data_IF_743499055571
#
_entry.id   IF_743499055571
#
_cell.length_a   1.000
_cell.length_b   1.000
_cell.length_c   1.000
_cell.angle_alpha   90.00
_cell.angle_beta   90.00
_cell.angle_gamma   90.00
#
_symmetry.space_group_name_H-M   'P 1'
#
loop_
_entity.id
_entity.type
_entity.pdbx_description
1 polymer ?
#
# COMPACT_ATOMS: atom_id res chain seq x y z
N UNK A 1 9.60 -39.58 -31.11
CA UNK A 1 8.29 -40.42 -30.08
C UNK A 1 8.02 -39.64 -29.22
N UNK A 2 6.77 -39.45 -30.06
CA UNK A 2 6.22 -37.75 -29.44
C UNK A 2 4.94 -37.92 -29.32
N UNK A 3 4.20 -38.70 -29.15
CA UNK A 3 2.51 -39.05 -29.29
C UNK A 3 2.28 -39.34 -28.41
N UNK A 4 2.89 -40.05 -26.88
CA UNK A 4 2.38 -40.56 -25.44
C UNK A 4 2.63 -39.77 -24.92
N UNK A 5 2.79 -38.42 -24.79
CA UNK A 5 2.56 -37.28 -24.03
C UNK A 5 1.55 -36.08 -23.47
N UNK A 6 0.80 -36.29 -25.01
CA UNK A 6 -0.34 -34.87 -25.16
C UNK A 6 -1.58 -35.75 -25.02
N UNK A 7 -2.01 -37.38 -24.80
CA UNK A 7 -2.69 -37.42 -24.70
C UNK A 7 -3.99 -36.96 -23.12
N UNK A 8 -3.64 -36.50 -22.34
CA UNK A 8 -4.62 -36.38 -21.31
C UNK A 8 -4.90 -35.03 -21.71
N UNK A 9 -4.43 -34.10 -22.47
CA UNK A 9 -4.50 -32.77 -22.68
C UNK A 9 -6.17 -32.41 -23.83
N UNK A 10 -6.80 -32.75 -23.37
CA UNK A 10 -8.14 -32.06 -24.47
C UNK A 10 -9.04 -30.83 -24.77
N UNK A 11 -8.43 -29.93 -24.08
CA UNK A 11 -8.86 -28.68 -24.13
C UNK A 11 -8.81 -28.13 -25.42
N UNK A 12 -9.94 -27.56 -25.95
CA UNK A 12 -9.74 -26.15 -27.01
C UNK A 12 -8.62 -25.40 -27.01
N UNK A 13 -7.76 -25.10 -28.14
CA UNK A 13 -7.06 -23.81 -28.29
C UNK A 13 -7.94 -22.78 -28.15
N UNK A 14 -7.49 -21.70 -27.09
CA UNK A 14 -8.46 -20.54 -27.09
C UNK A 14 -8.45 -19.55 -28.44
N UNK A 15 -7.11 -19.71 -29.49
CA UNK A 15 -6.90 -18.92 -30.81
C UNK A 15 -7.72 -19.76 -31.81
N UNK A 16 -7.55 -20.68 -31.44
CA UNK A 16 -7.85 -21.17 -32.90
C UNK A 16 -9.00 -23.17 -32.91
N UNK A 17 -9.74 -23.18 -31.23
CA UNK A 17 -10.42 -23.91 -31.00
C UNK A 17 -9.94 -25.54 -31.20
N UNK A 18 -8.58 -25.89 -32.48
CA UNK A 18 -8.06 -26.99 -32.50
C UNK A 18 -7.82 -27.71 -31.22
N UNK A 19 -8.06 -29.52 -30.95
CA UNK A 19 -7.54 -30.02 -29.81
C UNK A 19 -6.19 -30.80 -30.54
N UNK A 20 -5.41 -30.10 -30.95
CA UNK A 20 -4.19 -31.12 -31.33
C UNK A 20 -3.21 -29.74 -30.56
N UNK A 21 -1.93 -30.61 -29.95
CA UNK A 21 -1.21 -30.30 -28.89
C UNK A 21 -0.08 -30.68 -29.03
N UNK A 22 0.62 -30.40 -28.97
CA UNK A 22 2.75 -30.59 -29.00
C UNK A 22 3.57 -30.36 -27.38
N UNK A 23 4.38 -30.52 -27.11
CA UNK A 23 5.41 -30.31 -26.26
C UNK A 23 7.10 -29.67 -27.00
N UNK A 24 6.91 -28.64 -26.27
CA UNK A 24 8.60 -27.94 -26.80
C UNK A 24 9.29 -29.34 -25.52
N UNK A 25 10.90 -28.50 -25.88
CA UNK A 25 12.07 -29.09 -25.29
C UNK A 25 12.08 -28.73 -23.91
N UNK A 26 11.57 -27.81 -24.05
CA UNK A 26 11.50 -27.12 -22.52
C UNK A 26 10.02 -27.31 -22.14
N UNK A 27 9.47 -28.16 -21.98
CA UNK A 27 8.02 -28.68 -21.33
C UNK A 27 6.83 -27.80 -21.73
N UNK A 28 6.62 -27.00 -22.09
CA UNK A 28 5.45 -26.32 -22.38
C UNK A 28 4.51 -26.48 -23.33
N UNK A 29 3.44 -26.46 -23.12
CA UNK A 29 2.57 -26.96 -24.10
C UNK A 29 1.81 -26.09 -25.36
N UNK A 30 2.21 -26.76 -26.40
CA UNK A 30 1.81 -25.35 -28.15
C UNK A 30 0.83 -26.17 -28.75
N UNK A 31 0.08 -25.45 -29.65
CA UNK A 31 -0.62 -25.25 -30.37
C UNK A 31 -0.30 -26.05 -31.66
N UNK A 32 -0.27 -27.11 -32.24
CA UNK A 32 0.34 -27.55 -33.20
C UNK A 32 -0.48 -26.94 -34.83
N UNK A 33 -1.83 -26.14 -34.50
CA UNK A 33 -2.34 -25.88 -35.90
C UNK A 33 -2.33 -24.17 -35.51
N UNK A 34 -1.80 -23.63 -34.78
CA UNK A 34 -1.77 -22.20 -34.50
C UNK A 34 -0.71 -21.78 -34.02
N UNK A 35 0.06 -22.51 -33.89
CA UNK A 35 1.50 -22.37 -32.88
C UNK A 35 1.93 -21.57 -31.40
N UNK A 36 0.05 -21.52 -31.00
CA UNK A 36 0.10 -20.65 -29.45
C UNK A 36 0.42 -21.42 -28.71
N UNK A 37 1.71 -20.60 -27.42
CA UNK A 37 1.96 -21.57 -26.37
C UNK A 37 1.33 -20.69 -25.17
N UNK A 38 0.91 -22.40 -24.42
CA UNK A 38 0.56 -21.89 -22.85
C UNK A 38 1.24 -22.02 -21.73
N UNK A 39 1.65 -21.44 -21.16
CA UNK A 39 2.45 -21.33 -19.78
C UNK A 39 2.10 -22.75 -19.11
N UNK A 40 0.98 -23.31 -19.61
CA UNK A 40 0.84 -24.93 -18.49
C UNK A 40 2.32 -26.08 -18.80
N UNK A 41 2.91 -26.22 -17.80
CA UNK A 41 4.28 -27.22 -18.05
C UNK A 41 3.43 -28.51 -17.63
N UNK A 42 4.09 -29.37 -18.18
CA UNK A 42 3.62 -30.95 -17.80
C UNK A 42 4.31 -31.56 -16.66
N UNK A 43 2.77 -31.65 -15.40
CA UNK A 43 3.44 -32.47 -14.46
C UNK A 43 3.91 -33.90 -14.69
N UNK A 44 5.10 -33.80 -14.31
CA UNK A 44 5.61 -35.51 -14.30
C UNK A 44 5.70 -36.26 -13.35
N UNK A 45 4.66 -36.74 -13.58
CA UNK A 45 4.20 -38.04 -12.64
C UNK A 45 5.16 -38.88 -12.42
N UNK A 46 6.21 -39.45 -12.07
CA UNK A 46 7.19 -40.38 -11.63
C UNK A 46 6.34 -41.83 -11.31
N UNK A 47 5.75 -42.52 -12.09
CA UNK A 47 5.26 -43.70 -12.30
C UNK A 47 6.29 -44.80 -11.03
N UNK A 48 7.27 -44.58 -10.36
CA UNK A 48 8.13 -45.34 -10.05
C UNK A 48 7.51 -45.91 -8.53
N UNK A 49 6.51 -45.53 -8.20
CA UNK A 49 5.94 -45.63 -6.80
C UNK A 49 4.71 -46.49 -6.55
N UNK A 50 4.68 -47.85 -7.23
CA UNK A 50 3.73 -48.84 -6.63
C UNK A 50 4.07 -49.94 -5.72
N UNK A 51 4.24 -49.49 -4.48
CA UNK A 51 3.81 -50.26 -2.78
C UNK A 51 3.75 -49.71 -1.62
N UNK A 52 2.67 -50.05 -1.56
CA UNK A 52 2.33 -50.21 -0.35
C UNK A 52 2.18 -48.85 0.83
N UNK A 53 0.87 -48.43 1.11
CA UNK A 53 0.75 -47.43 2.08
C UNK A 53 1.22 -48.15 3.62
N UNK A 54 2.00 -47.26 4.13
CA UNK A 54 1.92 -47.40 5.48
C UNK A 54 2.92 -45.70 6.25
N UNK A 55 2.31 -44.97 6.37
CA UNK A 55 1.92 -43.26 6.92
C UNK A 55 2.92 -43.59 8.13
N UNK A 56 4.41 -43.06 7.86
CA UNK A 56 5.39 -42.74 9.31
C UNK A 56 5.71 -41.70 9.12
N UNK A 57 5.60 -40.63 9.67
CA UNK A 57 5.97 -38.89 9.32
C UNK A 57 7.84 -38.84 9.85
N UNK A 58 8.62 -39.11 9.00
CA UNK A 58 9.60 -38.77 9.12
C UNK A 58 10.57 -37.25 8.38
N UNK A 59 10.71 -36.87 8.85
CA UNK A 59 11.04 -35.58 8.21
C UNK A 59 12.31 -35.05 7.88
N UNK A 60 12.45 -35.46 6.12
CA UNK A 60 13.81 -34.98 5.50
C UNK A 60 13.41 -34.20 4.60
N UNK A 61 13.86 -33.08 4.74
CA UNK A 61 13.99 -31.54 3.83
C UNK A 61 14.99 -32.13 2.57
N UNK A 62 13.87 -31.77 1.09
CA UNK A 62 14.99 -32.21 -0.04
C UNK A 62 14.98 -30.96 -0.70
N UNK A 63 15.93 -30.22 -0.58
CA UNK A 63 16.35 -28.71 -0.38
C UNK A 63 16.16 -28.87 -2.35
N UNK A 64 14.60 -28.77 -2.55
CA UNK A 64 14.82 -27.80 -4.03
C UNK A 64 13.87 -26.60 -3.24
N UNK A 65 15.03 -25.52 -2.86
CA UNK A 65 15.33 -23.89 -3.00
C UNK A 65 14.68 -23.38 -4.85
N UNK A 66 13.46 -24.07 -4.92
CA UNK A 66 12.92 -22.49 -5.95
C UNK A 66 13.18 -21.10 -4.84
N UNK A 67 14.15 -20.44 -6.10
CA UNK A 67 13.91 -18.91 -5.34
C UNK A 67 12.43 -18.45 -5.28
N UNK A 68 11.52 -18.56 -3.92
CA UNK A 68 10.53 -17.79 -3.80
C UNK A 68 11.14 -16.56 -3.72
N UNK A 69 10.90 -15.85 -5.24
CA UNK A 69 11.36 -14.24 -5.45
C UNK A 69 10.38 -13.54 -3.96
N UNK A 70 11.80 -13.47 -3.38
CA UNK A 70 11.53 -13.05 -1.94
C UNK A 70 11.94 -11.10 -2.81
N UNK A 71 9.90 -10.71 -3.09
CA UNK A 71 9.46 -9.42 -3.39
C UNK A 71 10.89 -8.27 -2.57
N UNK A 72 10.94 -7.28 -3.65
CA UNK A 72 12.28 -6.62 -2.92
C UNK A 72 11.74 -5.96 -1.86
N UNK A 73 12.71 -5.34 -1.07
CA UNK A 73 12.01 -4.17 0.29
C UNK A 73 11.24 -3.46 0.20
N UNK A 74 10.25 -2.88 0.32
CA UNK A 74 10.01 -1.42 0.10
C UNK A 74 9.39 -1.10 1.12
N UNK A 75 8.55 0.43 1.93
CA UNK A 75 8.08 1.18 2.20
C UNK A 75 6.79 1.89 1.84
N UNK A 76 5.75 2.24 2.65
CA UNK A 76 4.73 2.51 2.41
C UNK A 76 4.28 4.04 1.00
N UNK A 77 5.51 4.51 1.42
CA UNK A 77 5.70 5.85 0.82
C UNK A 77 6.09 5.25 -0.62
N UNK A 78 7.09 4.77 -0.96
CA UNK A 78 6.93 4.31 -2.34
C UNK A 78 5.68 3.98 -3.42
N UNK A 79 4.68 2.80 -2.50
CA UNK A 79 3.38 2.66 -2.79
C UNK A 79 2.89 4.19 -3.09
N UNK A 80 2.81 5.05 -2.43
CA UNK A 80 2.02 5.88 -2.49
C UNK A 80 3.06 6.92 -3.70
N UNK A 81 4.36 7.23 -4.02
CA UNK A 81 4.87 7.52 -4.81
C UNK A 81 4.37 7.00 -5.88
N UNK A 82 4.35 5.38 -6.27
CA UNK A 82 3.65 4.96 -7.84
C UNK A 82 2.65 4.92 -8.04
N UNK A 83 1.77 5.48 -7.12
CA UNK A 83 0.48 5.95 -7.18
C UNK A 83 0.15 7.61 -7.87
N UNK A 84 1.02 8.23 -6.87
CA UNK A 84 1.13 9.62 -7.65
C UNK A 84 2.00 9.69 -8.89
N UNK A 85 2.63 9.15 -9.33
CA UNK A 85 3.60 9.10 -10.38
C UNK A 85 2.43 8.61 -11.91
N UNK A 86 1.70 7.62 -11.67
CA UNK A 86 0.79 7.05 -12.48
C UNK A 86 -0.47 8.30 -12.51
N UNK A 87 -1.02 8.58 -11.67
CA UNK A 87 -1.94 9.75 -11.36
C UNK A 87 -1.30 10.83 -12.24
N UNK A 88 -0.05 11.69 -11.90
CA UNK A 88 0.41 12.56 -13.06
C UNK A 88 0.51 12.10 -14.56
N UNK A 89 0.76 10.53 -14.62
CA UNK A 89 0.83 11.08 -15.98
C UNK A 89 0.24 10.51 -17.00
N UNK A 90 -1.43 10.14 -16.17
CA UNK A 90 -2.56 9.84 -16.48
C UNK A 90 -3.15 11.58 -16.69
N UNK A 91 -2.59 12.97 -15.96
CA UNK A 91 -3.25 13.71 -15.97
C UNK A 91 -2.52 14.73 -16.88
N UNK A 92 -1.17 14.26 -17.73
CA UNK A 92 -0.09 14.57 -18.78
C UNK A 92 -0.80 14.25 -20.10
N UNK A 93 -1.27 13.05 -19.74
CA UNK A 93 -2.11 12.47 -21.15
C UNK A 93 -3.44 13.10 -21.71
N UNK A 94 -4.04 13.55 -20.27
CA UNK A 94 -5.50 14.63 -20.78
C UNK A 94 -4.77 16.30 -21.11
N UNK A 95 -3.76 16.41 -21.30
CA UNK A 95 -3.17 17.72 -21.81
C UNK A 95 -2.91 18.38 -20.91
N UNK A 96 -2.47 17.98 -19.39
CA UNK A 96 -1.96 19.05 -18.45
C UNK A 96 -0.28 19.34 -18.63
N UNK A 97 0.21 20.37 -18.35
CA UNK A 97 1.63 21.12 -18.61
C UNK A 97 2.66 19.98 -18.15
N UNK A 98 3.63 19.63 -18.91
CA UNK A 98 4.51 18.74 -18.34
C UNK A 98 5.24 19.35 -16.93
N UNK A 99 5.44 20.66 -16.37
CA UNK A 99 5.94 21.23 -15.28
C UNK A 99 5.15 20.90 -13.95
N UNK A 100 3.78 20.23 -14.58
CA UNK A 100 2.89 19.95 -13.52
C UNK A 100 3.94 18.81 -12.74
N UNK A 101 4.16 17.76 -13.28
CA UNK A 101 4.86 16.53 -12.95
C UNK A 101 6.06 16.97 -12.11
N UNK A 102 6.87 17.04 -13.20
CA UNK A 102 7.97 17.07 -12.57
C UNK A 102 8.74 18.23 -11.61
N UNK A 103 8.37 19.80 -11.87
CA UNK A 103 8.57 21.15 -11.09
C UNK A 103 7.74 21.07 -10.15
N UNK A 104 6.41 20.73 -10.14
CA UNK A 104 5.13 20.98 -9.01
C UNK A 104 5.29 19.92 -7.94
N UNK A 105 3.90 19.08 -8.72
CA UNK A 105 3.74 17.55 -7.85
C UNK A 105 4.97 16.95 -7.07
N UNK A 106 6.07 16.72 -7.96
CA UNK A 106 7.65 16.06 -7.34
C UNK A 106 8.00 16.64 -6.24
N UNK A 107 8.37 18.13 -6.48
CA UNK A 107 8.79 19.15 -5.44
C UNK A 107 7.43 19.05 -4.24
N UNK A 108 6.36 18.97 -4.14
CA UNK A 108 5.51 18.90 -2.71
C UNK A 108 5.32 17.61 -2.87
N UNK A 109 5.63 16.76 -3.04
CA UNK A 109 5.67 15.20 -2.99
C UNK A 109 7.38 15.18 -2.15
N UNK A 110 8.43 15.44 -2.51
CA UNK A 110 9.58 15.08 -2.05
C UNK A 110 9.42 16.68 -0.34
N UNK A 111 8.98 17.65 -0.56
CA UNK A 111 8.69 18.38 0.46
C UNK A 111 7.73 17.68 1.89
N UNK A 112 6.93 17.22 1.25
CA UNK A 112 5.98 16.42 2.17
C UNK A 112 6.96 15.33 3.04
N UNK A 113 7.89 14.84 2.09
CA UNK A 113 8.37 13.29 2.95
C UNK A 113 9.12 13.69 3.86
N UNK A 114 10.26 14.74 3.37
CA UNK A 114 11.17 15.70 4.63
C UNK A 114 10.46 15.92 5.43
N UNK A 115 8.89 16.72 5.20
CA UNK A 115 8.24 17.03 6.66
C UNK A 115 7.75 16.08 7.67
N UNK A 116 7.37 14.68 6.63
CA UNK A 116 6.84 13.68 7.51
C UNK A 116 7.95 12.83 7.92
N UNK A 117 8.69 12.82 7.80
CA UNK A 117 10.53 11.94 8.22
C UNK A 117 10.21 10.56 7.79
N UNK A 118 9.41 10.16 6.85
CA UNK A 118 9.28 9.09 5.75
C UNK A 118 10.43 8.83 4.81
N UNK A 119 10.80 10.34 3.91
CA UNK A 119 11.98 10.28 3.09
C UNK A 119 12.43 11.06 3.60
N UNK A 120 14.13 10.97 2.53
CA UNK A 120 14.96 12.56 2.51
C UNK A 120 15.01 12.99 4.52
N UNK A 121 15.44 12.48 5.12
CA UNK A 121 15.67 12.89 6.49
C UNK A 121 17.08 12.11 7.03
N UNK A 122 17.66 12.55 8.25
CA UNK A 122 18.29 12.08 9.04
C UNK A 122 17.62 10.98 9.93
N UNK A 123 17.18 11.38 10.56
CA UNK A 123 15.97 10.50 11.39
C UNK A 123 14.87 9.81 10.67
N UNK A 124 14.62 8.93 9.66
CA UNK A 124 13.52 8.29 9.23
C UNK A 124 12.47 7.62 10.40
N UNK A 125 11.53 7.78 10.28
CA UNK A 125 10.74 7.08 10.62
C UNK A 125 10.48 5.27 10.82
N UNK A 126 11.54 4.58 11.86
CA UNK A 126 11.33 3.18 11.25
C UNK A 126 10.84 2.55 12.67
N UNK A 127 9.61 1.46 12.07
CA UNK A 127 8.99 0.62 12.96
C UNK A 127 9.56 0.41 14.13
N UNK A 128 10.86 -0.15 14.00
CA UNK A 128 11.92 -0.41 15.62
C UNK A 128 11.91 -0.19 16.12
N UNK A 129 11.51 1.86 16.38
CA UNK A 129 11.66 2.16 17.68
C UNK A 129 10.23 2.56 18.58
N UNK A 130 9.85 1.47 18.09
CA UNK A 130 8.17 1.21 19.38
C UNK A 130 8.27 0.20 20.16
N UNK A 131 9.40 -0.82 20.50
CA UNK A 131 9.86 -1.36 21.50
C UNK A 131 9.51 -0.11 23.17
N UNK A 132 8.90 -0.53 23.86
CA UNK A 132 8.54 -0.16 25.09
C UNK A 132 9.36 -0.16 25.97
N UNK A 133 9.91 1.32 26.26
CA UNK A 133 11.06 1.43 27.19
C UNK A 133 10.40 1.05 28.62
N UNK A 134 10.55 0.02 28.83
CA UNK A 134 10.08 -0.65 30.44
C UNK A 134 11.04 -0.57 31.44
N UNK A 135 10.93 0.11 32.15
CA UNK A 135 12.20 0.27 33.47
C UNK A 135 13.40 -0.22 33.58
N UNK A 136 14.22 0.36 33.13
CA UNK A 136 15.43 0.28 34.42
C UNK A 136 15.51 1.14 35.12
N UNK A 137 15.29 1.47 36.47
CA UNK A 137 15.36 2.60 37.62
C UNK A 137 16.75 3.03 37.94
N UNK A 138 17.10 4.32 37.56
CA UNK A 138 18.10 4.98 38.45
C UNK A 138 17.19 6.64 39.15
N UNK A 139 17.49 6.86 40.36
CA UNK A 139 16.75 7.69 41.06
C UNK A 139 17.64 8.83 40.97
N UNK A 140 16.84 9.94 40.84
CA UNK A 140 16.95 11.60 41.45
C UNK A 140 15.96 12.80 40.61
N UNK A 141 15.31 13.33 41.89
CA UNK A 141 14.64 13.90 41.72
C UNK A 141 15.21 15.45 43.10
N UNK A 142 15.20 17.02 42.46
CA UNK A 142 13.91 17.20 42.09
C UNK A 142 14.25 18.72 41.26
N UNK A 143 13.55 19.81 41.16
CA UNK A 143 12.44 20.87 41.84
C UNK A 143 11.56 21.35 40.88
N UNK A 144 9.98 21.29 41.19
CA UNK A 144 9.68 22.57 40.77
C UNK A 144 8.61 23.25 39.75
N UNK A 145 7.83 23.76 39.75
CA UNK A 145 6.60 24.51 38.93
C UNK A 145 6.40 24.06 37.36
N UNK A 146 5.26 24.44 37.29
CA UNK A 146 3.55 24.33 37.99
C UNK A 146 2.64 24.56 36.82
N UNK A 147 1.04 24.05 37.71
CA UNK A 147 0.09 25.14 36.87
C UNK A 147 -0.31 24.45 36.05
N UNK A 148 -1.82 23.90 35.14
CA UNK A 148 -3.41 24.00 36.21
C UNK A 148 -4.17 23.25 36.33
N UNK A 149 -5.22 22.26 36.46
CA UNK A 149 -5.67 21.40 36.56
C UNK A 149 -6.77 22.04 35.47
N UNK A 150 -7.82 20.88 34.77
CA UNK A 150 -8.80 20.83 34.71
C UNK A 150 -10.07 19.32 35.06
N UNK A 151 -10.50 19.27 36.49
CA UNK A 151 -10.88 18.26 36.67
C UNK A 151 -12.88 18.69 36.47
N UNK A 152 -13.06 17.19 36.00
CA UNK A 152 -14.63 16.92 35.87
C UNK A 152 -14.86 15.50 36.33
N UNK A 153 -15.76 15.54 37.20
CA UNK A 153 -16.11 14.55 37.88
C UNK A 153 -17.60 13.89 37.75
N UNK A 154 -17.85 12.49 37.37
CA UNK A 154 -18.93 11.65 38.37
C UNK A 154 -19.11 10.62 37.06
N UNK A 155 -19.27 9.13 37.87
CA UNK A 155 -19.58 9.50 39.36
C UNK A 155 -20.51 7.65 39.25
N UNK A 156 -21.11 7.01 40.91
CA UNK A 156 -21.54 5.86 40.87
C UNK A 156 -21.10 4.34 40.70
N UNK A 157 -20.61 3.99 41.96
CA UNK A 157 -20.37 2.91 42.69
C UNK A 157 -20.95 1.23 42.43
N UNK A 158 -20.40 0.61 42.62
CA UNK A 158 -21.11 -1.09 42.96
C UNK A 158 -20.03 -1.45 43.66
N UNK A 159 -20.50 -2.77 44.73
CA UNK A 159 -19.73 -3.02 45.79
C UNK A 159 -19.31 -4.83 45.63
N UNK A 160 -18.51 -5.16 46.01
CA UNK A 160 -18.10 -6.92 46.04
C UNK A 160 -17.10 -7.98 46.10
N UNK A 161 -16.53 -7.63 47.10
CA UNK A 161 -15.96 -8.81 48.21
C UNK A 161 -14.66 -9.69 47.13
N UNK A 162 -13.80 -9.79 47.84
CA UNK A 162 -12.36 -10.77 47.44
C UNK A 162 -12.25 -11.98 46.71
N UNK A 163 -10.95 -12.12 46.09
CA UNK A 163 -9.91 -12.98 46.19
C UNK A 163 -10.10 -14.43 45.56
N UNK A 164 -9.19 -14.34 43.58
CA UNK A 164 -8.35 -15.65 43.76
C UNK A 164 -7.29 -15.82 42.71
N UNK A 165 -6.27 -15.72 43.23
CA UNK A 165 -5.21 -16.28 42.00
C UNK A 165 -5.26 -17.75 41.56
N UNK A 166 -5.58 -17.90 40.09
CA UNK A 166 -4.38 -18.90 39.70
C UNK A 166 -3.44 -18.22 38.87
N UNK A 167 -2.11 -18.92 39.41
CA UNK A 167 -0.91 -19.25 38.31
C UNK A 167 -1.46 -19.63 36.84
N UNK A 168 -0.94 -19.50 35.82
CA UNK A 168 -1.10 -20.30 34.95
C UNK A 168 0.71 -19.54 33.97
N UNK A 169 0.77 -20.65 33.87
CA UNK A 169 2.64 -20.82 33.41
C UNK A 169 2.32 -21.47 31.81
N UNK A 170 3.22 -19.79 30.97
CA UNK A 170 2.98 -19.84 29.74
C UNK A 170 4.51 -20.42 28.87
N UNK A 171 4.71 -21.18 29.12
CA UNK A 171 6.48 -21.67 28.81
C UNK A 171 5.91 -21.37 26.75
N UNK A 172 6.42 -20.71 26.86
CA UNK A 172 6.98 -20.32 25.06
C UNK A 172 7.66 -21.42 24.39
N UNK A 173 7.52 -22.61 23.64
CA UNK A 173 8.61 -23.26 23.11
C UNK A 173 8.56 -22.22 21.82
N UNK A 174 9.65 -21.51 21.16
CA UNK A 174 9.40 -20.80 20.27
C UNK A 174 9.91 -21.94 19.01
N UNK A 175 9.31 -22.60 18.41
CA UNK A 175 8.99 -23.27 17.12
C UNK A 175 8.83 -22.11 16.17
N UNK A 176 10.43 -21.42 15.34
CA UNK A 176 10.25 -20.91 13.83
C UNK A 176 9.47 -21.36 12.95
N UNK A 177 8.51 -20.99 12.20
CA UNK A 177 7.74 -21.78 10.93
C UNK A 177 6.45 -20.70 10.33
N UNK A 178 6.75 -19.13 10.79
CA UNK A 178 6.11 -18.24 9.70
C UNK A 178 6.67 -17.96 8.73
N UNK A 179 5.83 -18.33 7.60
CA UNK A 179 6.52 -17.93 6.71
C UNK A 179 6.09 -16.97 6.09
N UNK A 180 6.69 -15.93 6.02
CA UNK A 180 6.97 -14.92 6.73
C UNK A 180 6.74 -13.83 4.95
N UNK A 181 5.38 -13.99 4.61
CA UNK A 181 5.45 -12.84 3.44
C UNK A 181 5.44 -11.35 3.43
N UNK A 182 6.28 -11.23 2.41
CA UNK A 182 6.70 -9.79 2.99
C UNK A 182 6.23 -8.82 2.43
N UNK A 183 5.15 -8.10 3.56
CA UNK A 183 4.60 -6.96 2.91
C UNK A 183 5.46 -5.51 3.47
N UNK A 184 4.98 -4.20 3.35
CA UNK A 184 5.11 -3.22 3.40
C UNK A 184 6.47 -2.96 4.92
N UNK A 185 7.63 -2.95 5.00
CA UNK A 185 8.30 -3.11 6.06
C UNK A 185 8.02 -1.65 7.29
N UNK A 186 7.45 -0.90 6.88
CA UNK A 186 6.42 -0.07 7.43
C UNK A 186 5.11 0.18 7.84
N UNK A 187 4.05 -0.89 7.59
CA UNK A 187 2.51 -1.11 7.45
C UNK A 187 2.11 -1.41 8.52
N UNK A 188 3.07 -1.43 9.68
CA UNK A 188 2.37 -1.94 11.24
C UNK A 188 2.34 0.19 11.43
N UNK A 189 3.41 0.73 11.30
CA UNK A 189 2.82 2.11 11.67
C UNK A 189 1.57 2.67 11.09
N UNK A 190 1.38 2.29 9.54
CA UNK A 190 0.10 2.75 9.29
C UNK A 190 -1.35 1.89 9.75
N UNK A 191 -0.98 1.01 10.73
CA UNK A 191 -2.02 1.01 11.17
C UNK A 191 -2.47 1.13 12.42
N UNK A 192 -1.66 1.95 13.31
CA UNK A 192 -1.61 2.25 14.41
C UNK A 192 -2.96 3.83 14.77
N UNK A 193 -3.85 3.64 15.24
CA UNK A 193 -4.71 4.99 15.17
C UNK A 193 -4.14 6.40 15.88
N UNK A 194 -2.97 6.14 17.00
CA UNK A 194 -2.27 6.87 17.32
C UNK A 194 -1.40 7.26 17.08
N UNK A 195 -0.60 6.61 15.95
CA UNK A 195 0.51 6.93 14.83
C UNK A 195 -0.06 7.67 14.13
N UNK A 196 -0.99 7.36 12.99
CA UNK A 196 -1.83 8.20 12.22
C UNK A 196 -2.26 9.55 12.86
N UNK A 197 -2.39 9.85 13.76
CA UNK A 197 -2.69 11.19 14.21
C UNK A 197 -1.84 11.96 14.91
N UNK A 198 -0.27 11.56 15.33
CA UNK A 198 0.89 12.15 15.88
C UNK A 198 1.59 12.59 14.35
N UNK A 199 2.04 11.11 13.63
CA UNK A 199 2.19 11.18 12.03
C UNK A 199 1.63 11.39 10.77
N UNK A 200 1.56 12.69 10.17
CA UNK A 200 0.99 13.42 9.29
C UNK A 200 0.91 11.99 7.69
N UNK A 201 0.63 10.63 7.81
CA UNK A 201 1.19 9.81 7.19
C UNK A 201 0.10 9.83 6.23
N UNK A 202 0.60 9.19 4.80
CA UNK A 202 -0.17 9.30 3.19
C UNK A 202 -1.25 8.49 3.62
N UNK A 203 -2.11 9.25 2.84
CA UNK A 203 -3.63 8.73 2.22
C UNK A 203 -3.79 8.31 1.34
N UNK A 204 -4.57 7.66 0.73
CA UNK A 204 -5.57 7.49 -0.24
C UNK A 204 -6.23 8.90 -1.06
N UNK A 205 -6.75 9.66 -0.39
CA UNK A 205 -7.23 11.03 -0.14
C UNK A 205 -6.53 11.88 -0.77
N UNK A 206 -4.95 11.80 0.16
CA UNK A 206 -3.98 12.72 0.24
C UNK A 206 -3.38 12.72 -1.46
N UNK A 207 -3.23 11.52 -1.67
CA UNK A 207 -2.78 11.75 -3.19
C UNK A 207 -3.58 12.78 -4.41
N UNK A 208 -4.90 12.29 -4.47
CA UNK A 208 -5.88 13.15 -4.92
C UNK A 208 -5.34 14.95 -4.63
N UNK A 209 -5.47 15.18 -3.25
CA UNK A 209 -5.66 16.53 -3.12
C UNK A 209 -3.64 16.91 -3.30
N UNK A 210 -3.16 16.21 -3.29
CA UNK A 210 -1.43 16.86 -3.73
C UNK A 210 -1.50 16.94 -5.29
N UNK A 211 -2.20 16.18 -5.88
CA UNK A 211 -2.91 16.64 -7.52
C UNK A 211 -3.72 17.90 -7.84
N UNK A 212 -4.13 18.11 -7.10
CA UNK A 212 -5.57 19.06 -7.00
C UNK A 212 -4.39 20.40 -6.38
N UNK A 213 -3.69 20.29 -5.51
CA UNK A 213 -2.86 21.44 -4.98
C UNK A 213 -1.91 21.88 -6.22
N UNK A 214 -1.01 20.82 -6.72
CA UNK A 214 -0.33 21.12 -8.21
C UNK A 214 -0.93 21.58 -9.57
N UNK A 215 -2.01 21.17 -9.42
CA UNK A 215 -3.00 21.46 -10.69
C UNK A 215 -3.47 23.21 -10.37
N UNK A 216 -3.61 23.32 -8.98
CA UNK A 216 -3.50 24.81 -9.00
C UNK A 216 -2.41 25.90 -9.19
N UNK A 217 -1.24 25.16 -8.52
CA UNK A 217 -0.01 26.07 -8.00
C UNK A 217 0.22 26.77 -9.52
N UNK A 218 -0.08 25.73 -10.52
CA UNK A 218 0.30 26.04 -11.88
C UNK A 218 -0.91 26.51 -12.89
N UNK A 219 -2.37 26.64 -11.80
CA UNK A 219 -3.12 27.45 -12.50
C UNK A 219 -3.56 26.75 -13.76
N UNK A 220 -3.84 25.48 -13.77
CA UNK A 220 -4.11 24.57 -15.09
C UNK A 220 -5.79 24.88 -14.53
N UNK A 221 -6.36 24.68 -15.87
CA UNK A 221 -7.99 24.45 -16.33
C UNK A 221 -8.39 23.44 -15.62
N UNK A 222 -7.54 22.29 -14.96
CA UNK A 222 -8.69 21.05 -14.73
C UNK A 222 -8.66 21.31 -13.32
N UNK A 223 -10.04 21.38 -13.00
CA UNK A 223 -11.02 22.09 -11.20
C UNK A 223 -10.82 20.23 -10.22
N UNK A 224 -11.11 20.86 -9.59
CA UNK A 224 -11.09 19.36 -8.38
C UNK A 224 -12.23 18.87 -9.13
N UNK A 225 -13.25 19.03 -9.39
CA UNK A 225 -14.60 18.44 -9.93
C UNK A 225 -14.02 17.93 -11.19
N UNK A 226 -13.33 18.40 -12.00
CA UNK A 226 -12.64 17.49 -13.66
C UNK A 226 -11.89 16.23 -13.01
N UNK A 227 -10.63 16.54 -11.75
CA UNK A 227 -10.21 16.04 -11.16
C UNK A 227 -10.92 14.05 -10.74
N UNK A 228 -11.68 14.75 -9.80
CA UNK A 228 -12.79 13.70 -8.94
C UNK A 228 -14.02 13.06 -10.50
N UNK A 229 -14.20 13.59 -11.22
CA UNK A 229 -15.15 12.72 -12.79
C UNK A 229 -13.67 12.19 -13.40
N UNK A 230 -12.48 12.33 -13.77
CA UNK A 230 -11.41 12.00 -14.21
C UNK A 230 -11.27 10.38 -13.36
N UNK A 231 -11.52 10.71 -11.98
CA UNK A 231 -11.26 9.40 -11.19
C UNK A 231 -12.35 8.48 -11.32
N UNK A 232 -13.33 8.64 -11.18
CA UNK A 232 -14.90 8.07 -11.46
C UNK A 232 -14.95 7.44 -13.07
N UNK A 233 -14.45 8.36 -14.03
CA UNK A 233 -14.36 7.98 -15.49
C UNK A 233 -13.12 6.83 -15.77
N UNK A 234 -12.56 6.15 -14.82
CA UNK A 234 -11.14 5.56 -14.81
C UNK A 234 -10.25 5.84 -15.55
N UNK A 235 -10.09 7.30 -15.90
CA UNK A 235 -9.17 7.50 -16.12
C UNK A 235 -7.35 7.94 -15.62
N UNK A 236 -8.30 8.50 -14.32
CA UNK A 236 -7.08 8.86 -13.14
C UNK A 236 -7.40 8.01 -12.54
N UNK A 237 -5.78 6.83 -12.20
CA UNK A 237 -6.17 5.44 -11.17
C UNK A 237 -6.03 6.40 -10.28
N UNK A 238 -7.21 5.48 -9.10
CA UNK A 238 -7.22 5.71 -7.82
C UNK A 238 -7.94 4.92 -7.55
N UNK A 239 -8.83 4.01 -7.33
CA UNK A 239 -9.64 2.84 -7.35
C UNK A 239 -8.86 1.95 -7.61
N UNK A 240 -8.27 1.11 -7.14
CA UNK A 240 -7.33 -0.04 -7.45
C UNK A 240 -5.91 0.32 -7.81
N UNK A 241 -5.92 1.45 -7.72
CA UNK A 241 -4.47 1.94 -8.42
C UNK A 241 -2.99 1.06 -7.72
N UNK A 242 -3.21 0.16 -6.60
CA UNK A 242 -2.26 -0.99 -6.73
C UNK A 242 -2.20 -2.09 -7.17
N UNK A 243 -3.21 -2.03 -8.22
CA UNK A 243 -2.70 -3.33 -9.21
C UNK A 243 -1.81 -3.13 -10.15
N UNK A 244 -1.25 -2.10 -10.50
CA UNK A 244 0.02 -1.49 -11.14
C UNK A 244 1.03 -1.36 -10.76
N UNK A 245 0.98 -1.81 -9.56
CA UNK A 245 2.31 -2.03 -8.80
C UNK A 245 3.23 -3.14 -9.54
N UNK A 246 4.45 -3.21 -9.64
CA UNK A 246 5.45 -4.08 -9.67
C UNK A 246 5.68 -5.43 -8.58
N UNK A 247 5.76 -6.44 -10.01
CA UNK A 247 5.46 -8.32 -8.91
C UNK A 247 6.40 -8.11 -8.16
N UNK A 248 7.95 -7.39 -7.99
CA UNK A 248 8.06 -7.33 -6.80
C UNK A 248 8.08 -6.52 -5.75
N UNK A 249 6.54 -6.11 -5.73
CA UNK A 249 6.05 -4.80 -4.81
C UNK A 249 4.89 -5.51 -4.09
N UNK A 250 5.16 -6.82 -3.60
CA UNK A 250 3.74 -7.45 -3.17
C UNK A 250 3.33 -6.68 -2.18
N UNK A 251 1.39 -6.61 -2.21
CA UNK A 251 0.64 -6.51 -0.75
C UNK A 251 0.30 -7.32 0.08
N UNK A 252 0.64 -7.28 0.97
CA UNK A 252 0.42 -8.48 2.37
C UNK A 252 0.01 -8.04 3.48
N UNK A 253 -1.93 -8.12 3.80
CA UNK A 253 -2.38 -7.85 5.07
C UNK A 253 -2.58 -6.80 5.04
N UNK A 254 -1.73 -5.69 6.11
CA UNK A 254 -1.96 -4.84 6.75
C UNK A 254 -2.03 -3.38 5.88
N UNK A 255 -0.69 -3.54 4.75
CA UNK A 255 -0.07 -2.43 3.60
C UNK A 255 -1.47 -2.47 2.76
N UNK A 256 -1.92 -3.75 2.52
CA UNK A 256 -3.64 -3.69 1.99
C UNK A 256 -4.73 -2.90 2.02
N UNK A 257 -4.57 -2.47 3.16
CA UNK A 257 -5.41 -1.66 3.71
C UNK A 257 -5.49 -0.43 3.78
N UNK A 258 -3.68 0.03 3.43
CA UNK A 258 -4.11 1.63 3.08
C UNK A 258 -4.03 1.71 1.91
N UNK A 259 -3.98 0.82 0.96
CA UNK A 259 -4.26 1.32 -0.69
C UNK A 259 -5.68 0.66 -1.20
N UNK A 260 -5.77 0.00 -0.15
CA UNK A 260 -7.61 -0.53 -0.75
C UNK A 260 -8.65 0.82 -0.40
N UNK A 261 -9.34 1.35 -2.01
CA UNK A 261 -10.38 2.40 -1.70
C UNK A 261 -11.49 1.07 -1.75
N UNK A 262 -12.52 1.97 -0.52
CA UNK A 262 -14.26 1.33 -1.00
C UNK A 262 -14.95 2.72 -2.04
N UNK A 263 -15.00 3.40 -1.77
CA UNK A 263 -15.42 4.69 -2.69
C UNK A 263 -14.31 5.77 -3.16
N UNK A 264 -15.08 6.48 -4.06
CA UNK A 264 -14.43 7.75 -4.79
C UNK A 264 -14.85 8.95 -3.46
N UNK A 265 -13.62 9.51 -2.82
CA UNK A 265 -14.10 10.75 -1.82
C UNK A 265 -14.53 11.82 -2.40
N UNK A 266 -15.90 12.06 -1.68
CA UNK A 266 -16.31 13.13 -1.98
C UNK A 266 -15.71 14.81 -1.80
N UNK A 267 -15.79 16.01 -3.17
CA UNK A 267 -15.08 17.41 -3.21
C UNK A 267 -14.75 17.94 -1.92
N UNK A 268 -15.41 17.84 -1.04
CA UNK A 268 -15.17 18.61 0.29
C UNK A 268 -14.31 18.19 1.14
N UNK A 269 -14.13 16.82 1.18
CA UNK A 269 -13.25 15.42 1.74
C UNK A 269 -11.80 16.01 1.01
N UNK A 270 -11.51 16.19 0.02
CA UNK A 270 -10.54 16.29 -0.67
C UNK A 270 -10.29 17.76 -0.86
N UNK A 271 -11.10 18.51 -0.79
CA UNK A 271 -10.22 20.20 -0.54
C UNK A 271 -10.38 20.41 0.87
N UNK A 272 -10.89 19.75 2.07
CA UNK A 272 -10.34 19.44 3.17
C UNK A 272 -8.88 18.90 3.22
N UNK A 273 -8.76 17.80 2.84
CA UNK A 273 -7.28 17.33 2.71
C UNK A 273 -6.46 18.46 1.94
N UNK A 274 -6.83 19.06 0.91
CA UNK A 274 -5.80 19.97 0.33
C UNK A 274 -5.52 21.07 1.04
N UNK A 275 -6.85 21.54 2.01
CA UNK A 275 -6.20 22.48 2.45
C UNK A 275 -5.28 22.45 3.75
N UNK A 276 -5.23 20.88 4.56
CA UNK A 276 -4.27 20.55 5.27
C UNK A 276 -3.28 20.39 4.50
N UNK A 277 -3.17 19.71 3.61
CA UNK A 277 -1.55 19.37 2.86
C UNK A 277 -1.36 21.28 2.75
N UNK A 278 -1.75 21.89 2.39
CA UNK A 278 -0.96 23.24 1.92
C UNK A 278 -0.41 23.73 3.47
N UNK A 279 -1.02 23.75 4.24
CA UNK A 279 -0.37 24.00 5.97
C UNK A 279 0.55 23.47 6.27
N UNK A 280 0.40 22.24 6.12
CA UNK A 280 0.96 21.45 6.43
C UNK A 280 2.53 21.69 5.67
N UNK A 281 2.32 21.57 4.28
CA UNK A 281 3.65 21.27 3.62
C UNK A 281 4.11 23.44 3.67
N UNK A 282 3.40 24.30 3.84
CA UNK A 282 3.76 25.73 3.93
C UNK A 282 4.29 25.91 2.63
N UNK A 283 2.72 26.05 1.79
CA UNK A 283 2.81 26.69 0.96
C UNK A 283 1.97 28.10 0.72
N UNK A 284 2.58 29.39 0.05
CA UNK A 284 2.31 30.64 0.57
C UNK A 284 0.60 30.65 0.61
N UNK A 285 0.14 31.76 0.80
CA UNK A 285 -1.34 31.58 0.30
C UNK A 285 -1.55 32.52 -0.83
N UNK A 286 -2.56 31.79 -2.06
CA UNK A 286 -2.86 32.57 -2.82
C UNK A 286 -3.82 34.16 -2.86
N UNK A 287 -3.24 35.16 -3.51
CA UNK A 287 -3.49 36.18 -3.35
C UNK A 287 -5.35 36.22 -3.05
N UNK A 288 -5.39 36.96 -2.16
CA UNK A 288 -7.26 37.36 -2.09
C UNK A 288 -7.90 37.81 -3.11
N UNK A 289 -8.94 37.14 -3.75
CA UNK A 289 -9.46 37.39 -4.56
C UNK A 289 -10.26 38.75 -4.34
N UNK A 290 -9.59 40.09 -5.05
CA UNK A 290 -10.12 41.32 -5.85
C UNK A 290 -11.29 41.31 -6.57
N UNK A 291 -11.99 42.41 -6.14
CA UNK A 291 -13.12 42.73 -7.42
C UNK A 291 -12.53 43.10 -9.08
N UNK A 292 -10.82 43.16 -9.27
CA UNK A 292 -10.25 42.91 -10.01
C UNK A 292 -10.23 41.73 -10.90
N UNK A 293 -10.48 40.06 -10.37
CA UNK A 293 -10.45 39.33 -10.46
C UNK A 293 -11.67 38.82 -11.57
N UNK A 294 -11.62 39.76 -12.71
CA UNK A 294 -13.03 39.43 -13.60
C UNK A 294 -13.82 38.20 -13.72
N UNK A 295 -12.38 37.27 -14.21
CA UNK A 295 -12.90 35.89 -14.18
C UNK A 295 -12.78 35.11 -13.22
N UNK A 296 -13.08 35.43 -12.14
CA UNK A 296 -13.29 34.12 -11.01
C UNK A 296 -14.43 33.69 -10.73
N UNK A 297 -14.78 32.64 -10.56
CA UNK A 297 -16.08 32.18 -10.46
C UNK A 297 -17.05 32.84 -9.90
N UNK A 298 -16.63 33.26 -8.85
CA UNK A 298 -17.42 33.72 -7.56
C UNK A 298 -17.79 34.99 -7.75
N UNK A 299 -17.14 36.16 -9.01
CA UNK A 299 -17.25 36.83 -9.57
C UNK A 299 -18.49 37.70 -10.38
N UNK A 300 -18.63 36.67 -11.12
CA UNK A 300 -19.71 36.50 -12.07
C UNK A 300 -20.92 36.08 -11.63
N UNK A 301 -21.49 36.99 -11.16
CA UNK A 301 -23.09 36.66 -10.15
C UNK A 301 -23.56 36.85 -11.36
#
# INVERSE_FOLDING_TARGET
MDEEHTSDYRQPCAQCSAVDWGITDEGRFYCRSCHDVIERTQDVVDASYLANSRISSISRGTKNKRKLDHGREWVVCEGFQFILKHQAEALLAMGVCPQFKDDVLCNMWRKYLQKSQQGYTRNPIHAGKFRVSLASDSESVPESVGLSEVSLLSGSEADGERASRPSSASGYSSDGASSVCSGSQDGEIYYSAKNRKSLTLMSMPMTLALCHLALLWLREAVTLADLLRFVAEGHVPYVNAHQCFPEDMQLYGTDLKVFRVESIPSYKSIQLEAQKLAVYLGLPKFPPITLDCLLHPHCCA
#
